data_IF_730041464058
#
_entry.id   IF_730041464058
#
_cell.length_a   1.000
_cell.length_b   1.000
_cell.length_c   1.000
_cell.angle_alpha   90.00
_cell.angle_beta   90.00
_cell.angle_gamma   90.00
#
_symmetry.space_group_name_H-M   'P 1'
#
loop_
_entity.id
_entity.type
_entity.pdbx_description
1 polymer ?
#
# COMPACT_ATOMS: atom_id res chain seq x y z
N UNK A 1 -17.11 -12.53 -2.71
CA UNK A 1 -16.14 -11.45 -2.76
C UNK A 1 -16.93 -10.42 -1.95
N UNK A 2 -16.11 -9.65 -1.18
CA UNK A 2 -17.26 -8.57 -0.75
C UNK A 2 -17.52 -7.88 -1.53
N UNK A 3 -18.55 -6.71 -0.99
CA UNK A 3 -19.43 -6.03 -1.88
C UNK A 3 -18.44 -4.68 -2.33
N UNK A 4 -17.28 -4.07 -1.12
CA UNK A 4 -16.31 -2.98 -1.43
C UNK A 4 -15.63 -3.38 -2.41
N UNK A 5 -15.25 -4.44 -3.24
CA UNK A 5 -14.54 -4.77 -3.74
C UNK A 5 -15.57 -4.66 -5.51
N UNK A 6 -16.15 -4.46 -5.45
CA UNK A 6 -17.08 -4.28 -6.95
C UNK A 6 -17.15 -3.05 -7.69
N UNK A 7 -16.02 -2.02 -7.23
CA UNK A 7 -16.47 -0.28 -7.39
C UNK A 7 -15.27 0.27 -7.87
N UNK A 8 -14.01 -0.37 -7.83
CA UNK A 8 -13.09 0.09 -8.67
C UNK A 8 -12.05 -0.41 -9.60
N UNK A 9 -12.62 -0.01 -10.75
CA UNK A 9 -12.20 -0.60 -12.21
C UNK A 9 -12.22 0.52 -13.05
N UNK A 10 -11.13 1.32 -12.87
CA UNK A 10 -10.21 1.99 -13.83
C UNK A 10 -10.06 1.74 -14.89
N UNK A 11 -9.92 2.45 -16.11
CA UNK A 11 -8.96 2.11 -17.39
C UNK A 11 -7.63 2.23 -17.12
N UNK A 12 -7.49 1.81 -17.94
CA UNK A 12 -5.71 1.43 -17.91
C UNK A 12 -4.95 2.93 -19.02
N UNK A 13 -5.68 3.79 -19.48
CA UNK A 13 -5.97 5.42 -19.48
C UNK A 13 -6.42 6.10 -18.22
N UNK A 14 -7.14 5.78 -17.57
CA UNK A 14 -7.67 6.79 -16.83
C UNK A 14 -5.95 6.60 -15.79
N UNK A 15 -5.80 5.19 -15.54
CA UNK A 15 -4.59 4.92 -14.62
C UNK A 15 -3.57 5.95 -14.87
N UNK A 16 -2.78 5.95 -16.27
CA UNK A 16 -1.87 6.37 -17.04
C UNK A 16 -1.83 8.04 -16.72
N UNK A 17 -2.70 8.63 -16.76
CA UNK A 17 -2.99 9.90 -16.61
C UNK A 17 -3.25 10.19 -15.32
N UNK A 18 -3.09 9.77 -14.51
CA UNK A 18 -3.44 9.93 -12.89
C UNK A 18 -2.01 9.83 -11.97
N UNK A 19 -0.62 9.02 -12.92
CA UNK A 19 0.94 8.62 -12.79
C UNK A 19 1.26 9.81 -12.37
N UNK A 20 1.33 11.22 -13.49
CA UNK A 20 2.08 12.16 -13.47
C UNK A 20 1.76 12.94 -12.41
N UNK A 21 2.87 13.77 -11.62
CA UNK A 21 3.25 14.55 -10.76
C UNK A 21 3.38 13.47 -9.46
N UNK A 22 3.35 15.00 -8.09
CA UNK A 22 3.64 14.52 -6.57
C UNK A 22 2.30 14.21 -5.92
N UNK A 23 2.82 13.56 -4.83
CA UNK A 23 1.45 13.28 -4.10
C UNK A 23 1.22 14.52 -3.48
N UNK A 24 0.19 14.38 -2.66
CA UNK A 24 -0.47 15.25 -1.54
C UNK A 24 0.08 15.46 -0.39
N UNK A 25 0.44 16.55 0.41
CA UNK A 25 0.78 16.58 1.62
C UNK A 25 0.59 15.47 2.75
N UNK A 26 -0.86 15.12 2.91
CA UNK A 26 -1.14 13.88 3.38
C UNK A 26 -0.50 12.76 3.27
N UNK A 27 -0.45 12.75 1.77
CA UNK A 27 0.30 10.97 1.41
C UNK A 27 1.67 11.26 1.66
N UNK A 28 2.13 12.72 1.08
CA UNK A 28 3.87 12.46 1.26
C UNK A 28 4.09 12.12 2.94
N UNK A 29 3.32 12.57 3.98
CA UNK A 29 3.08 12.56 5.47
C UNK A 29 3.09 11.26 6.11
N UNK A 30 1.75 10.47 4.79
CA UNK A 30 1.10 8.99 5.47
C UNK A 30 2.67 8.06 4.65
N UNK A 31 3.44 8.27 3.88
CA UNK A 31 4.79 7.67 3.22
C UNK A 31 5.74 7.83 4.25
N UNK A 32 6.06 8.97 4.51
CA UNK A 32 6.86 8.78 5.32
C UNK A 32 6.91 8.00 7.03
N UNK A 33 5.73 8.41 7.44
CA UNK A 33 5.07 7.61 8.97
C UNK A 33 5.18 6.17 8.35
N UNK A 34 4.76 5.74 7.10
CA UNK A 34 4.87 4.24 6.89
C UNK A 34 6.49 3.70 7.07
N UNK A 35 7.21 4.44 5.84
CA UNK A 35 8.84 4.56 6.47
C UNK A 35 9.44 4.46 7.78
N UNK A 36 8.94 5.24 8.43
CA UNK A 36 9.26 5.07 10.24
C UNK A 36 8.58 3.84 11.36
N UNK A 37 7.73 3.04 10.61
CA UNK A 37 6.91 2.39 11.21
C UNK A 37 5.60 2.53 11.31
N UNK A 38 5.31 3.82 11.60
CA UNK A 38 4.30 4.56 12.28
C UNK A 38 3.24 4.23 11.86
N UNK A 39 3.12 2.83 11.20
CA UNK A 39 1.89 2.70 10.43
C UNK A 39 0.54 2.86 10.21
N UNK A 40 0.11 3.45 12.01
CA UNK A 40 -1.47 3.70 12.76
C UNK A 40 -1.38 4.60 11.88
N UNK A 41 -0.67 5.69 12.20
CA UNK A 41 -0.65 7.05 11.71
C UNK A 41 -0.61 6.97 10.23
N UNK A 42 0.45 6.43 9.65
CA UNK A 42 0.32 6.31 8.50
C UNK A 42 -0.93 6.13 7.51
N UNK A 43 -1.97 5.09 7.84
CA UNK A 43 -3.07 4.60 8.02
C UNK A 43 -3.90 6.12 8.07
N UNK A 44 -3.72 6.93 9.14
CA UNK A 44 -4.67 7.96 9.38
C UNK A 44 -3.94 8.91 8.11
N UNK A 45 -2.81 9.33 8.17
CA UNK A 45 -2.66 10.42 6.79
C UNK A 45 -2.96 9.56 5.42
N UNK A 46 -2.79 8.80 5.65
CA UNK A 46 -3.41 8.07 4.04
C UNK A 46 -4.76 7.83 3.93
N UNK A 47 -5.73 8.32 5.08
CA UNK A 47 -7.21 8.19 5.13
C UNK A 47 -7.92 9.59 4.53
N UNK A 48 -7.07 10.12 4.69
CA UNK A 48 -7.20 11.88 5.38
C UNK A 48 -6.71 12.18 3.48
N UNK A 49 -6.04 11.72 2.95
CA UNK A 49 -5.68 12.02 1.29
C UNK A 49 -6.78 11.36 0.65
N UNK A 50 -7.16 10.03 0.77
CA UNK A 50 -8.07 9.65 -0.31
C UNK A 50 -9.20 9.73 -0.04
N UNK A 51 -10.00 10.37 1.40
CA UNK A 51 -10.91 11.07 1.21
C UNK A 51 -11.36 11.94 0.48
N UNK A 52 -10.11 13.00 0.26
CA UNK A 52 -10.03 14.48 -0.27
C UNK A 52 -9.94 14.20 -1.66
N UNK A 53 -9.47 13.35 -2.14
CA UNK A 53 -9.10 12.80 -3.28
C UNK A 53 -9.98 12.67 -4.71
N UNK A 54 -11.09 13.14 -5.25
CA UNK A 54 -11.78 12.95 -6.12
C UNK A 54 -11.29 12.02 -7.33
N UNK A 55 -10.23 11.90 -7.65
CA UNK A 55 -9.74 11.61 -8.77
C UNK A 55 -9.58 9.66 -8.32
N UNK A 56 -8.93 8.91 -9.79
CA UNK A 56 -8.97 7.35 -9.38
C UNK A 56 -7.65 7.32 -8.72
N UNK A 57 -7.01 8.39 -8.98
CA UNK A 57 -5.56 8.17 -7.79
C UNK A 57 -5.86 8.05 -6.36
N UNK A 58 -6.74 8.09 -5.89
CA UNK A 58 -7.24 8.05 -4.41
C UNK A 58 -7.29 6.20 -3.98
N UNK A 59 -6.94 5.50 -5.27
CA UNK A 59 -6.79 4.18 -5.66
C UNK A 59 -5.47 3.68 -4.61
N UNK A 60 -4.37 4.51 -5.25
CA UNK A 60 -3.12 3.96 -4.95
C UNK A 60 -2.86 4.20 -3.59
N UNK A 61 -3.18 5.33 -3.11
CA UNK A 61 -3.12 5.63 -1.24
C UNK A 61 -4.01 4.25 -0.69
N UNK A 62 -5.43 4.46 -0.78
CA UNK A 62 -5.82 3.24 -0.40
C UNK A 62 -5.13 1.67 -0.09
N UNK A 63 -4.16 1.66 -2.06
CA UNK A 63 -3.64 0.64 -1.24
C UNK A 63 -2.36 0.84 -0.74
N UNK A 64 -1.53 1.26 -0.48
CA UNK A 64 -0.29 1.78 0.28
C UNK A 64 -1.05 1.68 1.71
N UNK A 65 -1.93 2.26 2.27
CA UNK A 65 -2.72 2.37 3.37
C UNK A 65 -3.11 0.77 3.86
N UNK A 66 -4.01 0.40 2.60
CA UNK A 66 -4.27 -1.31 3.44
C UNK A 66 -2.52 -2.25 3.31
N UNK A 67 -1.36 -1.85 3.03
CA UNK A 67 0.07 -2.57 3.30
C UNK A 67 0.42 -2.03 4.17
N UNK A 68 0.28 -0.90 4.69
CA UNK A 68 0.54 -0.55 6.06
C UNK A 68 0.00 -1.29 7.51
N UNK A 69 -1.64 -1.18 6.78
CA UNK A 69 -2.20 -1.90 7.96
C UNK A 69 -2.24 -3.96 7.93
N UNK A 70 -1.50 -4.18 6.80
CA UNK A 70 -1.10 -5.40 6.91
C UNK A 70 0.06 -5.43 7.44
N UNK A 71 0.91 -4.71 7.53
CA UNK A 71 2.24 -4.92 8.00
C UNK A 71 2.16 -4.63 10.02
N UNK A 72 0.91 -3.61 9.93
CA UNK A 72 0.85 -3.39 11.21
C UNK A 72 -0.19 -4.77 12.25
N UNK A 73 -0.86 -5.30 11.24
CA UNK A 73 -1.34 -6.99 12.01
C UNK A 73 -0.37 -7.67 11.95
N UNK A 74 0.90 -7.82 11.17
CA UNK A 74 2.13 -8.52 11.52
C UNK A 74 2.56 -8.26 12.70
N UNK A 75 3.11 -6.96 13.28
CA UNK A 75 3.38 -6.60 14.64
C UNK A 75 2.78 -6.77 15.41
N UNK A 76 1.14 -7.18 15.48
CA UNK A 76 0.36 -7.41 16.52
C UNK A 76 0.08 -8.56 16.26
N UNK A 77 1.13 -9.96 15.45
CA UNK A 77 1.06 -11.25 15.58
C UNK A 77 -0.52 -11.69 15.00
N UNK A 78 -0.89 -10.95 14.60
CA UNK A 78 -2.43 -11.05 13.67
C UNK A 78 -2.73 -11.70 12.40
N UNK A 79 -2.44 -12.68 12.07
CA UNK A 79 -1.93 -13.46 10.83
C UNK A 79 -3.45 -13.34 10.08
N UNK A 80 -4.34 -13.66 10.57
CA UNK A 80 -6.06 -13.22 9.62
C UNK A 80 -6.23 -11.90 9.20
N UNK A 81 -6.00 -11.12 10.09
CA UNK A 81 -5.63 -9.65 9.86
C UNK A 81 -4.57 -9.77 8.56
N UNK A 82 -3.50 -9.84 8.99
CA UNK A 82 -2.53 -9.70 8.15
C UNK A 82 -2.81 -9.94 6.58
N UNK A 83 -3.21 -11.20 6.54
CA UNK A 83 -3.88 -11.81 5.20
C UNK A 83 -4.94 -11.34 4.56
N UNK A 84 -6.21 -10.84 5.10
CA UNK A 84 -7.17 -10.07 4.96
C UNK A 84 -6.73 -8.63 4.60
N UNK A 85 -6.20 -7.80 5.24
CA UNK A 85 -5.40 -6.68 4.33
C UNK A 85 -4.34 -6.84 3.03
N UNK A 86 -3.34 -7.96 2.88
CA UNK A 86 -3.29 -8.18 1.70
C UNK A 86 -4.08 -8.01 1.20
N UNK A 87 -4.85 -9.15 0.76
CA UNK A 87 -5.56 -9.41 -0.34
C UNK A 87 -6.89 -8.22 -0.76
N UNK A 88 -6.57 -7.24 0.47
CA UNK A 88 -7.11 -6.04 -0.24
C UNK A 88 -5.73 -5.03 -0.64
N UNK A 89 -5.10 -4.68 -0.31
CA UNK A 89 -4.15 -4.06 -0.74
C UNK A 89 -3.53 -4.38 -2.41
N UNK A 90 -3.93 -5.57 -2.79
CA UNK A 90 -3.62 -6.13 -4.17
C UNK A 90 -4.78 -5.55 -4.78
N UNK A 91 -6.01 -5.97 -4.42
CA UNK A 91 -6.87 -4.98 -5.52
C UNK A 91 -6.83 -3.56 -5.42
N UNK A 92 -6.46 -2.69 -4.78
CA UNK A 92 -5.69 -1.26 -4.90
C UNK A 92 -4.37 -1.05 -5.53
N UNK A 93 -2.99 -1.94 -5.53
CA UNK A 93 -2.08 -2.05 -5.98
C UNK A 93 -2.06 -2.59 -6.79
N UNK A 94 -2.79 -3.18 -7.78
CA UNK A 94 -2.77 -3.73 -8.89
C UNK A 94 -2.86 -3.55 -10.23
N UNK A 95 -3.99 -2.26 -10.51
CA UNK A 95 -3.92 -1.73 -11.74
C UNK A 95 -2.95 -0.44 -12.04
N UNK A 96 -2.02 -0.30 -10.92
CA UNK A 96 -1.41 0.70 -11.33
C UNK A 96 0.13 0.45 -11.80
N UNK A 97 0.82 1.34 -12.44
CA UNK A 97 1.95 1.05 -13.28
C UNK A 97 3.49 0.74 -12.39
N UNK A 98 4.34 0.13 -12.47
CA UNK A 98 5.16 0.21 -11.23
C UNK A 98 6.04 1.77 -10.85
N UNK A 99 5.97 2.57 -11.49
CA UNK A 99 5.92 3.56 -11.00
C UNK A 99 4.95 5.17 -11.14
N UNK A 100 4.41 5.63 -9.96
CA UNK A 100 3.27 6.14 -9.52
C UNK A 100 3.14 7.75 -8.89
N UNK A 101 3.08 8.96 -9.14
CA UNK A 101 3.20 10.19 -8.21
C UNK A 101 4.29 9.55 -7.10
N UNK A 102 5.80 9.41 -8.05
CA UNK A 102 6.63 9.45 -7.14
C UNK A 102 7.40 8.02 -6.26
N UNK A 103 6.15 7.72 -6.70
CA UNK A 103 6.55 5.51 -5.87
C UNK A 103 6.26 4.87 -6.36
N UNK A 104 7.73 3.73 -6.20
CA UNK A 104 7.96 2.92 -6.41
C UNK A 104 6.65 1.72 -6.01
N UNK A 105 5.61 1.56 -6.91
CA UNK A 105 4.49 0.66 -6.78
C UNK A 105 5.05 -0.68 -6.86
N UNK A 106 5.84 -1.28 -8.02
CA UNK A 106 6.29 -2.57 -8.13
C UNK A 106 7.06 -3.13 -6.95
N UNK A 107 8.04 -1.73 -6.49
CA UNK A 107 8.53 -2.81 -5.71
C UNK A 107 7.97 -2.80 -4.22
N UNK A 108 6.92 -2.11 -4.15
CA UNK A 108 6.16 -1.90 -2.69
C UNK A 108 5.38 -3.44 -2.84
N UNK A 109 4.53 -3.69 -4.15
CA UNK A 109 3.94 -4.96 -4.46
C UNK A 109 4.82 -6.41 -4.08
N UNK A 110 5.92 -6.08 -4.57
CA UNK A 110 7.07 -7.17 -4.22
C UNK A 110 7.61 -7.48 -2.46
N UNK A 111 7.78 -6.42 -2.25
CA UNK A 111 7.79 -6.24 -0.90
C UNK A 111 6.88 -6.38 0.12
N UNK A 112 5.64 -6.30 -0.26
CA UNK A 112 4.29 -6.69 0.76
C UNK A 112 4.00 -8.26 0.34
N UNK A 113 4.22 -8.68 -0.88
CA UNK A 113 4.35 -10.36 -0.88
C UNK A 113 5.25 -11.15 -0.22
N UNK A 114 6.54 -10.39 -0.36
CA UNK A 114 7.67 -11.12 0.51
C UNK A 114 7.13 -11.37 1.85
N UNK A 115 6.75 -10.18 2.67
CA UNK A 115 6.46 -9.84 3.95
C UNK A 115 5.23 -10.89 4.23
N UNK A 116 4.28 -11.07 3.24
CA UNK A 116 3.18 -12.11 3.42
C UNK A 116 3.04 -13.20 3.44
N UNK A 117 3.99 -13.72 2.40
CA UNK A 117 5.00 -15.15 2.11
C UNK A 117 5.74 -15.68 3.42
N UNK A 118 6.21 -14.93 4.24
CA UNK A 118 6.98 -15.00 5.28
C UNK A 118 6.44 -15.21 6.71
N UNK A 119 4.94 -14.45 6.49
CA UNK A 119 4.24 -14.30 8.01
C UNK A 119 3.13 -15.55 7.54
N UNK A 120 3.18 -16.03 6.41
CA UNK A 120 2.01 -17.57 5.96
C UNK A 120 3.13 -18.42 6.36
N UNK A 121 4.59 -18.79 6.21
CA UNK A 121 5.97 -19.79 6.27
C UNK A 121 5.29 -19.98 7.90
N UNK A 122 5.55 -18.74 8.76
CA UNK A 122 5.48 -19.02 9.88
C UNK A 122 4.02 -19.03 10.66
N UNK A 123 3.42 -18.85 10.10
CA UNK A 123 1.81 -19.18 10.18
C UNK A 123 1.81 -18.49 11.98
N UNK A 124 0.19 -18.69 12.10
CA UNK A 124 -0.15 -18.44 13.79
C UNK A 124 0.80 -18.42 14.91
N UNK A 125 1.43 -19.25 14.93
CA UNK A 125 1.68 -19.54 16.09
C UNK A 125 3.54 -19.17 16.09
N UNK A 126 4.22 -19.09 14.68
CA UNK A 126 5.29 -18.89 14.79
C UNK A 126 5.37 -16.95 14.47
N UNK A 127 4.29 -16.26 14.35
CA UNK A 127 4.63 -15.15 13.75
C UNK A 127 5.15 -14.16 14.55
N UNK A 128 5.56 -14.29 16.01
CA UNK A 128 6.67 -13.43 16.64
C UNK A 128 7.60 -13.79 16.58
N UNK A 129 7.66 -14.49 15.50
CA UNK A 129 9.39 -14.69 15.01
C UNK A 129 9.82 -13.98 13.58
N UNK A 130 8.38 -13.37 13.15
CA UNK A 130 8.78 -12.65 12.04
C UNK A 130 9.77 -11.56 12.02
N UNK A 131 10.85 -11.73 10.89
CA UNK A 131 12.02 -11.17 11.04
C UNK A 131 11.83 -9.66 10.51
N UNK A 132 11.61 -8.79 11.35
CA UNK A 132 10.84 -7.07 11.26
C UNK A 132 12.04 -6.38 10.01
N UNK A 133 12.92 -7.10 9.33
CA UNK A 133 13.52 -6.52 8.25
C UNK A 133 12.98 -6.04 6.63
N UNK A 134 11.84 -7.66 7.10
CA UNK A 134 10.84 -7.82 5.80
C UNK A 134 9.60 -6.85 5.81
N UNK A 135 9.72 -5.90 6.67
CA UNK A 135 8.80 -5.16 6.19
C UNK A 135 9.34 -3.78 5.99
N UNK A 136 9.22 -3.63 4.83
CA UNK A 136 10.76 -3.00 3.81
C UNK A 136 9.46 -1.49 3.73
N UNK A 137 10.27 -0.20 3.94
CA UNK A 137 9.88 1.16 3.47
C UNK A 137 9.32 1.37 1.62
N UNK A 138 8.40 2.10 1.90
CA UNK A 138 7.67 2.53 0.06
C UNK A 138 9.05 3.56 -0.35
N UNK A 139 9.73 2.28 -1.30
CA UNK A 139 10.96 3.37 -1.98
C UNK A 139 10.63 4.15 -2.65
N UNK A 140 11.61 5.82 -3.10
CA UNK A 140 11.03 7.04 -4.23
C UNK A 140 11.79 6.71 -5.37
N UNK A 141 10.82 6.65 -6.27
CA UNK A 141 11.64 6.98 -7.73
C UNK A 141 11.63 8.90 -8.49
N UNK A 142 12.39 9.33 -9.20
CA UNK A 142 12.44 10.42 -9.49
C UNK A 142 10.53 10.57 -10.51
N UNK A 143 9.86 11.87 -10.44
CA UNK A 143 8.78 12.09 -11.20
C UNK A 143 8.75 11.22 -12.69
N UNK A 144 7.64 10.79 -12.87
CA UNK A 144 7.59 10.24 -14.48
C UNK A 144 7.21 11.28 -15.81
N UNK A 145 8.20 11.33 -16.20
CA UNK A 145 8.29 12.68 -17.01
C UNK A 145 7.30 12.24 -17.69
N UNK A 146 5.99 13.41 -18.48
CA UNK A 146 5.11 13.11 -19.40
C UNK A 146 6.16 13.24 -20.67
N UNK A 147 5.89 12.71 -21.86
CA UNK A 147 6.28 12.75 -23.30
C UNK A 147 5.86 13.83 -23.89
#
# INVERSE_FOLDING_TARGET
>A
MPLFLREFNPSAEEIRAACPGTLPEAAEEGLRLFNERQFWHAHEALETAWIKEPGVIRGLYKGILQAGVMYLQIERANLKGAMKMYMRSQVWLAPWPDHCRTVDVGALRADVEAARAEAQRLGKDGLAEFDPALLKPVRRVPPVEVL
#
